data_IF_218768218444
#
_entry.id   IF_218768218444
#
_cell.length_a   1.000
_cell.length_b   1.000
_cell.length_c   1.000
_cell.angle_alpha   90.00
_cell.angle_beta   90.00
_cell.angle_gamma   90.00
#
_symmetry.space_group_name_H-M   'P 1'
#
loop_
_entity.id
_entity.type
_entity.pdbx_description
1 polymer ?
#
# COMPACT_ATOMS: atom_id res chain seq x y z
N UNK A 1 20.37 -12.64 25.46
CA UNK A 1 21.34 -12.08 25.09
C UNK A 1 21.61 -12.22 23.54
N UNK A 2 21.51 -14.15 23.17
CA UNK A 2 21.64 -14.12 21.70
C UNK A 2 20.36 -14.11 20.75
N UNK A 3 19.07 -14.09 20.99
CA UNK A 3 17.95 -13.77 20.45
C UNK A 3 17.58 -12.37 20.03
N UNK A 4 18.22 -11.10 21.13
CA UNK A 4 17.99 -9.79 20.08
C UNK A 4 18.93 -9.67 19.49
N UNK A 5 20.61 -10.51 19.06
CA UNK A 5 20.94 -10.11 17.94
C UNK A 5 20.80 -10.55 16.60
N UNK A 6 19.81 -11.67 16.79
CA UNK A 6 19.37 -12.61 15.31
C UNK A 6 18.38 -11.35 15.52
N UNK A 7 17.37 -10.65 16.51
CA UNK A 7 16.45 -9.83 15.68
C UNK A 7 16.93 -8.35 14.88
N UNK A 8 18.09 -8.13 15.47
CA UNK A 8 18.27 -6.78 14.78
C UNK A 8 19.44 -6.88 13.62
N UNK A 9 19.75 -8.56 13.28
CA UNK A 9 20.25 -8.62 12.16
C UNK A 9 19.33 -9.19 11.03
N UNK A 10 18.29 -9.73 11.36
CA UNK A 10 16.66 -9.92 10.18
C UNK A 10 16.25 -8.11 10.22
N UNK A 11 16.44 -6.96 10.97
CA UNK A 11 16.11 -5.80 10.68
C UNK A 11 16.84 -5.27 9.69
N UNK A 12 17.88 -5.19 10.31
CA UNK A 12 19.37 -4.88 8.91
C UNK A 12 18.92 -5.34 7.76
N UNK A 13 18.87 -6.27 7.68
CA UNK A 13 18.47 -7.26 5.85
C UNK A 13 17.18 -6.59 5.54
N UNK A 14 16.36 -6.27 6.03
CA UNK A 14 15.59 -5.92 5.61
C UNK A 14 14.76 -4.42 5.25
N UNK A 15 15.87 -3.48 5.98
CA UNK A 15 16.17 -2.26 6.01
C UNK A 15 17.26 -2.16 4.56
N UNK A 16 17.83 -3.14 4.24
CA UNK A 16 18.97 -3.68 3.34
C UNK A 16 18.46 -3.29 1.88
N UNK A 17 16.83 -4.77 2.13
CA UNK A 17 16.26 -5.00 1.08
C UNK A 17 15.46 -3.67 0.33
N UNK A 18 14.94 -2.80 1.30
CA UNK A 18 13.90 -1.66 1.06
C UNK A 18 15.40 -0.57 0.55
N UNK A 19 16.15 -0.92 1.05
CA UNK A 19 17.54 0.26 0.42
C UNK A 19 17.64 -0.13 -0.63
N UNK A 20 17.72 -1.08 -0.97
CA UNK A 20 18.05 -2.00 -2.13
C UNK A 20 17.32 -1.75 -3.65
N UNK A 21 15.65 -2.12 -3.48
CA UNK A 21 14.78 -1.58 -3.84
C UNK A 21 14.76 -0.43 -4.43
N UNK A 22 14.83 0.76 -3.34
CA UNK A 22 14.74 2.17 -3.46
C UNK A 22 16.31 3.06 -4.52
N UNK A 23 17.29 1.78 -4.52
CA UNK A 23 18.50 2.21 -5.22
C UNK A 23 18.24 1.71 -6.66
N UNK A 24 17.29 0.64 -6.82
CA UNK A 24 16.96 0.03 -8.08
C UNK A 24 16.16 0.80 -9.03
N UNK A 25 15.01 1.62 -8.44
CA UNK A 25 13.75 2.32 -9.03
C UNK A 25 14.53 3.24 -9.08
N UNK A 26 15.25 4.11 -8.55
CA UNK A 26 16.29 5.15 -9.12
C UNK A 26 17.15 5.18 -10.44
N UNK A 27 17.60 4.25 -10.48
CA UNK A 27 18.88 4.02 -11.81
C UNK A 27 17.39 3.33 -13.00
N UNK A 28 16.32 3.32 -12.59
CA UNK A 28 15.56 2.82 -14.11
C UNK A 28 14.82 4.46 -14.32
N UNK A 29 14.95 4.71 -15.10
CA UNK A 29 13.79 5.88 -16.06
C UNK A 29 12.55 5.41 -16.40
N UNK A 30 11.81 4.81 -15.03
CA UNK A 30 10.59 4.20 -15.14
C UNK A 30 9.95 5.28 -14.76
N UNK A 31 8.55 5.84 -15.68
CA UNK A 31 7.54 6.70 -15.26
C UNK A 31 6.39 6.25 -13.77
N UNK A 32 5.98 6.61 -13.28
CA UNK A 32 5.16 6.92 -12.05
C UNK A 32 5.73 6.18 -11.12
N UNK A 33 6.81 7.03 -10.66
CA UNK A 33 7.31 5.82 -9.07
C UNK A 33 6.96 6.69 -7.88
N UNK A 34 6.49 6.03 -6.79
CA UNK A 34 6.22 6.32 -5.59
C UNK A 34 6.68 5.50 -4.51
N UNK A 35 6.87 6.16 -3.55
CA UNK A 35 6.91 5.93 -1.95
C UNK A 35 5.75 6.31 -1.48
N UNK A 36 5.36 5.30 -0.38
CA UNK A 36 4.49 6.09 0.72
C UNK A 36 4.72 5.00 1.82
N UNK A 37 3.83 5.65 3.12
CA UNK A 37 4.22 5.19 4.04
C UNK A 37 2.51 4.85 4.88
N UNK A 38 2.14 3.75 6.06
CA UNK A 38 0.91 4.23 6.25
C UNK A 38 0.97 3.28 7.80
N UNK A 39 0.63 4.36 8.71
CA UNK A 39 0.18 3.29 10.14
C UNK A 39 -0.75 3.38 10.03
N UNK A 40 -1.09 2.12 11.15
CA UNK A 40 -2.70 2.25 11.80
C UNK A 40 -2.69 1.69 13.27
N UNK A 41 -4.05 1.62 13.93
CA UNK A 41 -4.12 2.37 15.54
C UNK A 41 -3.98 0.80 16.08
N UNK A 42 -4.32 -0.26 15.25
CA UNK A 42 -3.79 -1.58 15.54
C UNK A 42 -2.26 -2.23 15.04
N UNK A 43 -1.41 -1.19 15.38
CA UNK A 43 -0.01 -1.33 15.50
C UNK A 43 0.24 -2.18 13.97
N UNK A 44 -0.26 -2.44 13.26
CA UNK A 44 0.30 -2.50 11.47
C UNK A 44 0.44 -1.41 11.23
N UNK A 45 1.76 -1.56 10.48
CA UNK A 45 2.38 -0.12 9.82
C UNK A 45 3.30 -0.66 8.12
N UNK A 46 3.07 -0.25 7.32
CA UNK A 46 3.38 0.05 5.95
C UNK A 46 3.98 0.94 5.17
N UNK A 47 5.15 0.50 4.80
CA UNK A 47 6.45 1.06 3.90
C UNK A 47 5.56 0.34 2.26
N UNK A 48 4.96 1.40 1.08
CA UNK A 48 5.05 1.50 0.26
C UNK A 48 5.57 1.20 -0.95
N UNK A 49 6.02 0.35 -1.89
CA UNK A 49 6.84 1.32 -2.74
C UNK A 49 6.30 1.13 -4.90
N UNK A 50 6.10 1.82 -5.20
CA UNK A 50 4.99 1.65 -6.31
C UNK A 50 5.97 1.94 -7.87
N UNK A 51 5.95 1.07 -8.86
CA UNK A 51 6.06 1.90 -10.21
C UNK A 51 5.37 1.38 -11.47
N UNK A 52 5.02 2.32 -11.84
CA UNK A 52 3.25 2.10 -12.65
C UNK A 52 2.27 1.66 -12.40
N UNK A 53 1.73 0.64 -12.68
CA UNK A 53 0.72 -0.22 -12.06
C UNK A 53 1.49 -1.59 -11.06
N UNK A 54 2.31 -1.69 -11.00
CA UNK A 54 2.31 -2.50 -9.78
C UNK A 54 3.35 -1.75 -8.51
N UNK A 55 3.50 -2.64 -7.28
CA UNK A 55 3.32 -1.75 -6.09
C UNK A 55 4.21 -3.21 -5.18
N UNK A 56 5.14 -2.61 -4.75
CA UNK A 56 5.31 -3.63 -3.10
C UNK A 56 5.17 -2.89 -1.95
N UNK A 57 4.36 -3.41 -1.07
CA UNK A 57 4.44 -2.96 0.46
C UNK A 57 4.81 -4.18 1.37
N UNK A 58 5.77 -3.76 2.33
CA UNK A 58 6.33 -4.23 3.26
C UNK A 58 5.31 -3.92 4.66
N UNK A 59 5.09 -5.28 5.29
CA UNK A 59 4.80 -4.87 6.62
C UNK A 59 5.82 -4.53 7.93
N UNK A 60 6.07 -4.10 8.95
CA UNK A 60 6.71 -3.92 10.02
C UNK A 60 6.98 -5.10 10.56
N UNK A 61 6.12 -5.65 11.26
CA UNK A 61 6.08 -7.24 11.80
C UNK A 61 6.11 -8.18 11.11
N UNK A 62 6.44 -8.18 9.90
CA UNK A 62 6.82 -9.15 8.35
C UNK A 62 5.54 -9.98 8.19
N UNK A 63 4.47 -9.74 8.88
CA UNK A 63 3.31 -10.79 8.75
C UNK A 63 2.62 -10.93 7.26
N UNK A 64 2.74 -9.90 6.87
CA UNK A 64 1.91 -9.88 5.36
C UNK A 64 2.41 -8.52 4.14
N UNK A 65 3.76 -9.31 3.74
CA UNK A 65 4.10 -8.31 3.05
C UNK A 65 3.47 -8.70 1.38
N UNK A 66 3.35 -7.95 1.16
CA UNK A 66 2.72 -7.77 -0.30
C UNK A 66 2.95 -7.40 -1.59
N UNK A 67 2.57 -8.12 -3.05
CA UNK A 67 2.91 -7.58 -4.01
C UNK A 67 1.62 -7.47 -4.62
N UNK A 68 1.77 -6.24 -5.58
CA UNK A 68 0.46 -5.94 -5.66
C UNK A 68 0.74 -5.33 -7.71
N UNK A 69 -0.24 -5.87 -8.28
CA UNK A 69 -0.63 -5.26 -9.44
C UNK A 69 -1.98 -4.37 -9.97
N UNK A 70 -2.00 -3.72 -10.21
CA UNK A 70 -3.19 -2.80 -10.24
C UNK A 70 -3.49 -1.78 -11.35
N UNK A 71 -4.93 -1.81 -11.55
CA UNK A 71 -5.00 -1.38 -12.86
C UNK A 71 -6.70 -0.88 -12.65
N UNK A 72 -6.58 0.20 -13.56
CA UNK A 72 -8.43 0.75 -13.66
C UNK A 72 -8.99 -0.17 -14.79
N UNK A 73 -10.33 -0.84 -14.14
CA UNK A 73 -11.35 -1.19 -15.23
C UNK A 73 -11.86 -0.14 -15.86
N UNK A 74 -12.96 0.72 -15.02
CA UNK A 74 -13.55 1.91 -15.19
C UNK A 74 -12.86 3.22 -14.68
N UNK A 75 -12.97 4.40 -15.56
CA UNK A 75 -13.09 5.55 -15.32
C UNK A 75 -13.25 6.91 -15.64
N UNK A 76 -13.82 7.66 -15.05
CA UNK A 76 -14.10 9.13 -15.47
C UNK A 76 -13.63 10.24 -15.00
N UNK A 77 -14.39 11.07 -15.03
CA UNK A 77 -13.79 12.67 -14.41
C UNK A 77 -13.86 12.75 -12.98
N UNK A 78 -15.00 12.19 -12.26
CA UNK A 78 -15.34 11.94 -11.23
C UNK A 78 -14.95 10.40 -10.13
N UNK A 79 -15.44 9.25 -11.12
CA UNK A 79 -15.27 8.63 -10.36
C UNK A 79 -14.34 7.32 -11.09
N UNK A 80 -13.40 6.67 -10.23
CA UNK A 80 -13.12 5.15 -10.83
C UNK A 80 -12.86 4.63 -10.49
N UNK A 81 -13.05 2.80 -10.83
CA UNK A 81 -13.42 1.51 -10.35
C UNK A 81 -11.63 1.46 -10.85
N UNK A 82 -11.17 0.51 -9.33
CA UNK A 82 -9.98 -0.01 -9.54
C UNK A 82 -9.93 -1.52 -9.12
N UNK A 83 -9.41 -2.20 -10.12
CA UNK A 83 -9.00 -3.76 -9.32
C UNK A 83 -7.49 -4.44 -9.14
N UNK A 84 -7.07 -4.17 -7.94
CA UNK A 84 -5.72 -4.11 -6.72
C UNK A 84 -5.99 -6.10 -6.99
N UNK A 85 -4.66 -6.48 -7.48
CA UNK A 85 -4.79 -8.30 -7.07
C UNK A 85 -3.63 -8.03 -6.82
N UNK A 86 -3.34 -9.00 -4.99
CA UNK A 86 -2.53 -8.74 -4.54
C UNK A 86 -1.72 -10.64 -4.43
N UNK A 87 -0.31 -10.67 -4.02
CA UNK A 87 0.22 -12.04 -3.44
C UNK A 87 0.57 -11.56 -2.56
N UNK A 88 0.17 -12.27 -1.17
CA UNK A 88 0.44 -11.81 0.13
C UNK A 88 1.79 -12.95 0.01
N UNK A 89 3.01 -12.47 0.46
CA UNK A 89 4.02 -13.56 0.04
C UNK A 89 3.87 -14.08 1.56
N UNK A 90 4.04 -14.11 2.70
CA UNK A 90 4.35 -15.11 4.04
C UNK A 90 3.06 -16.07 3.68
N UNK A 91 1.89 -15.58 3.16
CA UNK A 91 0.52 -16.04 3.09
C UNK A 91 0.02 -17.49 2.00
N UNK A 92 1.29 -17.18 1.08
CA UNK A 92 1.03 -17.57 -0.44
C UNK A 92 -0.32 -17.88 -0.62
N UNK A 93 -1.17 -16.55 -0.44
CA UNK A 93 -2.03 -17.02 -0.70
C UNK A 93 -2.68 -15.45 -1.94
N UNK A 94 -2.57 -15.40 -3.46
CA UNK A 94 -3.99 -14.15 -4.16
C UNK A 94 -5.07 -13.70 -3.13
N UNK A 95 -5.04 -12.37 -3.38
CA UNK A 95 -6.65 -11.79 -3.20
C UNK A 95 -6.65 -10.74 -4.15
N UNK A 96 -8.31 -10.40 -4.29
CA UNK A 96 -8.19 -9.27 -4.99
C UNK A 96 -9.20 -8.33 -4.17
N UNK A 97 -8.90 -6.64 -4.18
CA UNK A 97 -9.51 -5.56 -3.57
C UNK A 97 -10.11 -4.22 -4.66
N UNK A 98 -11.19 -4.93 -4.86
CA UNK A 98 -11.88 -3.64 -5.58
C UNK A 98 -12.09 -2.62 -5.22
N UNK A 99 -11.12 -1.19 -5.50
CA UNK A 99 -11.82 0.12 -5.03
C UNK A 99 -12.85 0.78 -5.91
N UNK A 100 -13.68 1.42 -5.22
CA UNK A 100 -13.95 2.37 -5.96
C UNK A 100 -13.84 4.28 -5.52
N UNK A 101 -13.31 4.65 -5.62
CA UNK A 101 -12.77 6.18 -6.09
C UNK A 101 -13.72 7.45 -6.43
N UNK A 102 -13.85 8.32 -5.64
CA UNK A 102 -14.55 9.48 -5.98
C UNK A 102 -13.53 10.47 -5.96
N UNK A 103 -13.89 11.32 -6.97
CA UNK A 103 -12.40 12.56 -6.94
C UNK A 103 -13.23 13.70 -7.11
N UNK A 104 -13.42 14.80 -5.81
CA UNK A 104 -13.39 16.13 -5.94
C UNK A 104 -12.13 17.09 -6.49
N UNK A 105 -12.05 17.97 -6.16
CA UNK A 105 -11.76 19.27 -6.76
C UNK A 105 -10.00 19.02 -6.10
N UNK A 106 -10.32 19.19 -4.53
CA UNK A 106 -9.11 18.60 -3.12
C UNK A 106 -9.31 17.85 -2.74
N UNK A 107 -9.92 16.88 -3.25
CA UNK A 107 -9.97 15.49 -2.35
C UNK A 107 -10.19 14.59 -3.14
N UNK A 108 -9.98 13.32 -2.70
CA UNK A 108 -10.61 11.86 -2.99
C UNK A 108 -11.02 11.19 -2.13
N UNK A 109 -12.37 10.60 -1.85
CA UNK A 109 -13.02 9.44 -1.31
C UNK A 109 -12.46 8.50 -1.60
N UNK A 110 -12.20 6.81 -1.42
CA UNK A 110 -12.20 5.86 -2.01
C UNK A 110 -12.84 4.90 -0.13
N UNK A 111 -13.90 3.38 -1.61
CA UNK A 111 -13.64 2.49 -0.29
C UNK A 111 -13.17 1.08 -1.37
N UNK A 112 -12.35 0.45 -0.29
CA UNK A 112 -12.27 -0.92 -0.79
C UNK A 112 -12.63 -2.04 -0.02
N UNK A 113 -12.74 -3.38 -0.62
CA UNK A 113 -12.81 -4.13 0.38
C UNK A 113 -11.62 -5.35 -0.17
N UNK A 114 -11.56 -6.19 0.03
CA UNK A 114 -10.49 -7.40 0.20
C UNK A 114 -11.33 -9.07 0.06
N UNK A 115 -10.72 -9.57 -0.60
CA UNK A 115 -11.75 -11.25 -0.86
C UNK A 115 -10.35 -11.78 -1.20
N UNK A 116 -10.21 -12.69 -1.17
CA UNK A 116 -10.40 -14.22 -1.36
C UNK A 116 -11.13 -15.51 -1.23
N UNK A 117 -11.58 -15.92 -2.83
CA UNK A 117 -12.50 -17.74 -2.66
C UNK A 117 -13.78 -16.89 -2.18
N UNK A 118 -14.11 -17.54 -1.44
CA UNK A 118 -15.42 -17.13 -0.71
C UNK A 118 -15.45 -16.65 0.87
N UNK A 119 -13.98 -16.09 1.09
CA UNK A 119 -13.69 -14.95 2.32
C UNK A 119 -13.64 -13.51 1.81
N UNK A 120 -14.71 -12.86 2.57
CA UNK A 120 -14.70 -11.27 2.53
C UNK A 120 -13.82 -10.91 3.73
N UNK A 121 -12.85 -10.19 3.63
CA UNK A 121 -12.27 -9.36 4.52
C UNK A 121 -12.85 -7.99 4.96
N UNK A 122 -12.48 -6.95 5.83
CA UNK A 122 -12.73 -5.80 6.38
C UNK A 122 -12.78 -4.62 5.21
N UNK A 123 -13.96 -3.89 5.09
CA UNK A 123 -13.97 -2.77 4.19
C UNK A 123 -13.19 -1.77 4.53
N UNK A 124 -12.36 -0.74 3.92
CA UNK A 124 -11.92 0.36 4.47
C UNK A 124 -12.74 1.26 3.37
N UNK A 125 -12.25 2.56 4.41
CA UNK A 125 -13.41 3.59 3.91
C UNK A 125 -11.85 4.88 4.06
N UNK A 126 -11.82 5.76 3.04
CA UNK A 126 -10.51 6.48 3.81
C UNK A 126 -10.79 8.02 2.43
N UNK A 127 -9.93 9.29 3.14
CA UNK A 127 -10.06 10.49 2.58
C UNK A 127 -8.77 10.29 2.09
N UNK A 128 -8.58 10.97 0.92
CA UNK A 128 -7.11 11.46 -0.06
C UNK A 128 -6.84 12.41 0.04
N UNK A 129 -6.23 13.72 0.66
CA UNK A 129 -5.57 15.21 -0.26
C UNK A 129 -4.50 14.99 -0.90
N UNK A 130 -4.43 15.17 -2.27
CA UNK A 130 -3.71 15.51 -3.05
C UNK A 130 -2.81 17.09 -2.34
N UNK A 131 -1.61 17.05 -2.49
CA UNK A 131 -0.43 18.00 -2.28
C UNK A 131 0.07 17.89 -3.32
N UNK A 132 0.67 19.05 -4.12
CA UNK A 132 1.83 18.62 -5.20
C UNK A 132 1.93 17.13 -5.24
N UNK A 133 3.63 17.20 -5.22
CA UNK A 133 3.93 15.50 -5.35
C UNK A 133 3.63 14.75 -4.09
N UNK A 134 2.94 15.19 -2.90
CA UNK A 134 2.57 14.77 -1.62
C UNK A 134 1.15 14.18 -2.10
N UNK A 135 0.67 13.19 -1.00
CA UNK A 135 -0.80 12.83 -0.73
C UNK A 135 -0.78 12.60 0.70
N UNK A 136 -2.05 13.23 1.46
CA UNK A 136 -2.57 12.48 2.67
C UNK A 136 -3.61 11.65 2.96
N UNK A 137 -3.46 10.71 3.80
CA UNK A 137 -4.36 9.92 4.14
C UNK A 137 -5.13 9.92 5.02
N UNK A 138 -6.55 9.61 5.35
CA UNK A 138 -7.22 9.47 6.75
C UNK A 138 -8.00 8.40 5.93
N UNK A 139 -7.91 7.06 6.88
CA UNK A 139 -9.30 6.08 6.85
C UNK A 139 -9.61 5.75 7.96
N UNK A 140 -10.85 4.86 8.07
CA UNK A 140 -10.70 3.61 9.01
C UNK A 140 -11.54 2.44 8.07
N UNK A 141 -11.63 1.54 8.98
CA UNK A 141 -12.05 -0.16 8.41
C UNK A 141 -12.93 -0.39 9.03
N UNK A 142 -13.82 -1.73 9.03
CA UNK A 142 -15.04 -2.69 9.43
C UNK A 142 -14.35 -3.02 10.40
N UNK A 143 -12.90 -3.47 11.04
CA UNK A 143 -12.11 -3.92 12.46
C UNK A 143 -12.26 -2.41 13.24
N UNK A 144 -12.73 -1.14 13.21
CA UNK A 144 -13.02 -0.19 14.34
C UNK A 144 -10.98 0.31 13.76
N UNK A 145 -10.37 0.10 12.94
CA UNK A 145 -8.72 0.44 13.17
C UNK A 145 -9.13 1.59 12.01
N UNK A 146 -8.17 2.72 12.64
CA UNK A 146 -8.24 4.04 12.07
C UNK A 146 -6.70 4.30 11.58
N UNK A 147 -6.68 4.42 9.93
CA UNK A 147 -5.40 4.52 9.32
C UNK A 147 -4.88 5.72 8.38
N UNK A 148 -3.64 6.19 8.59
CA UNK A 148 -2.98 7.31 8.25
C UNK A 148 -1.90 7.04 7.54
N UNK A 149 -2.19 7.76 6.48
CA UNK A 149 -0.83 7.45 5.53
C UNK A 149 -0.24 8.92 5.03
N UNK A 150 0.90 9.08 3.78
CA UNK A 150 1.82 9.59 3.55
C UNK A 150 1.96 8.80 2.14
N UNK A 151 2.27 9.34 1.10
CA UNK A 151 3.15 9.11 0.08
C UNK A 151 3.58 10.33 -0.74
N UNK A 152 4.57 10.14 -1.56
CA UNK A 152 5.25 10.54 -2.21
C UNK A 152 5.71 10.11 -3.86
N UNK A 153 5.30 11.25 -4.72
CA UNK A 153 5.37 10.60 -6.28
C UNK A 153 6.61 11.17 -6.29
N UNK A 154 7.83 10.52 -6.96
CA UNK A 154 8.90 10.75 -7.60
C UNK A 154 9.03 11.50 -8.90
N UNK A 155 8.75 10.31 -9.65
CA UNK A 155 8.69 11.03 -10.89
C UNK A 155 7.26 10.39 -11.85
#
# INVERSE_FOLDING_TARGET
>A
MIFEYSFKSLNMIRIFSLLIILIFLNFYNLNGQSIGWEVRTNNKEYLKVGIGDFALRHRTDESENRVTFSKSIWKDKKVSLKLPIHYKIEKELPSFQPRITYKMSNLKLWAQTEFWFDQSYETAFAIEKPYNKYSFLAGWDTSDTFRFGFSYKLK
#
